data_IF_726659198149
#
_entry.id   IF_726659198149
#
_cell.length_a   1.000
_cell.length_b   1.000
_cell.length_c   1.000
_cell.angle_alpha   90.00
_cell.angle_beta   90.00
_cell.angle_gamma   90.00
#
_symmetry.space_group_name_H-M   'P 1'
#
loop_
_entity.id
_entity.type
_entity.pdbx_description
1 polymer ?
#
# COMPACT_ATOMS: atom_id res chain seq x y z
N UNK A 1 32.18 -4.64 -26.23
CA UNK A 1 31.71 -3.55 -25.75
C UNK A 1 30.51 -3.41 -25.46
N UNK A 2 29.67 -4.14 -24.41
CA UNK A 2 27.86 -3.71 -24.60
C UNK A 2 27.77 -2.64 -24.03
N UNK A 3 27.39 -2.14 -25.50
CA UNK A 3 26.42 -0.81 -25.25
C UNK A 3 25.66 -0.41 -24.18
N UNK A 4 25.39 0.88 -23.53
CA UNK A 4 25.27 1.22 -22.17
C UNK A 4 23.45 1.33 -22.61
N UNK A 5 23.14 0.39 -21.96
CA UNK A 5 21.21 0.25 -22.16
C UNK A 5 20.91 2.06 -22.60
N UNK A 6 20.41 1.80 -23.86
CA UNK A 6 19.24 3.14 -24.03
C UNK A 6 18.04 3.14 -23.53
N UNK A 7 17.22 3.89 -23.59
CA UNK A 7 16.08 4.45 -23.72
C UNK A 7 15.22 3.68 -24.18
N UNK A 8 15.75 3.18 -25.28
CA UNK A 8 15.03 2.48 -26.48
C UNK A 8 15.10 1.14 -25.79
N UNK A 9 15.71 0.54 -25.50
CA UNK A 9 15.68 -1.01 -24.72
C UNK A 9 14.95 -0.99 -23.28
N UNK A 10 15.03 -0.03 -22.71
CA UNK A 10 13.86 -0.50 -21.42
C UNK A 10 12.47 -0.17 -21.80
N UNK A 11 12.12 0.84 -23.16
CA UNK A 11 10.75 1.25 -24.11
C UNK A 11 10.72 -0.36 -24.58
N UNK A 12 11.43 -1.33 -25.05
CA UNK A 12 10.72 -1.99 -26.16
C UNK A 12 10.45 -3.12 -25.07
N UNK A 13 10.68 -3.21 -23.78
CA UNK A 13 10.48 -3.94 -22.74
C UNK A 13 8.63 -4.04 -22.20
N UNK A 14 8.13 -2.63 -22.32
CA UNK A 14 6.89 -2.53 -21.73
C UNK A 14 6.12 -3.20 -21.96
N UNK A 15 5.08 -3.49 -21.48
CA UNK A 15 3.97 -4.59 -21.83
C UNK A 15 2.77 -3.70 -21.92
N UNK A 16 2.18 -4.65 -22.52
CA UNK A 16 0.49 -3.64 -23.19
C UNK A 16 -0.11 -3.17 -22.19
N UNK A 17 -0.60 -2.21 -22.85
CA UNK A 17 -2.19 -1.55 -21.62
C UNK A 17 -1.87 -0.91 -20.65
N UNK A 18 -2.46 0.29 -20.07
CA UNK A 18 -2.87 0.71 -19.21
C UNK A 18 -2.03 1.82 -18.75
N UNK A 19 -1.15 1.82 -17.46
CA UNK A 19 -0.35 2.55 -16.78
C UNK A 19 1.22 2.26 -17.92
N UNK A 20 1.14 1.26 -18.07
CA UNK A 20 2.31 1.18 -18.88
C UNK A 20 2.28 1.78 -20.71
N UNK A 21 1.30 2.18 -20.96
CA UNK A 21 1.25 2.70 -22.56
C UNK A 21 0.41 4.07 -22.81
N UNK A 22 -0.45 3.89 -22.19
CA UNK A 22 -1.32 5.56 -21.72
C UNK A 22 -0.84 6.39 -21.28
N UNK A 23 0.59 6.67 -20.51
CA UNK A 23 0.91 7.71 -20.45
C UNK A 23 2.52 7.94 -21.04
N UNK A 24 2.58 9.54 -21.46
CA UNK A 24 4.31 9.66 -21.65
C UNK A 24 5.23 9.33 -20.39
N UNK A 25 5.40 8.43 -20.19
CA UNK A 25 6.83 8.10 -19.32
C UNK A 25 8.21 8.17 -19.66
N UNK A 26 8.95 9.57 -18.88
CA UNK A 26 10.39 9.57 -19.37
C UNK A 26 11.06 8.36 -18.31
N UNK A 27 11.10 7.77 -19.68
CA UNK A 27 11.91 6.55 -18.61
C UNK A 27 13.62 6.87 -18.68
N UNK A 28 14.42 6.85 -17.63
CA UNK A 28 15.81 7.28 -17.47
C UNK A 28 16.45 5.72 -18.10
N UNK A 29 17.63 6.22 -18.55
CA UNK A 29 18.63 4.68 -18.99
C UNK A 29 18.88 3.93 -18.28
N UNK A 30 19.06 4.40 -16.89
CA UNK A 30 19.63 3.77 -15.59
C UNK A 30 19.06 4.29 -14.41
N UNK A 31 18.51 3.30 -13.02
CA UNK A 31 17.76 3.30 -12.12
C UNK A 31 18.78 4.80 -11.59
N UNK A 32 18.03 5.28 -10.73
CA UNK A 32 18.52 6.44 -9.78
C UNK A 32 18.99 5.53 -8.56
N UNK A 33 20.45 6.23 -8.76
CA UNK A 33 21.58 6.04 -7.50
C UNK A 33 21.29 6.28 -6.16
N UNK A 34 21.01 5.48 -4.87
CA UNK A 34 21.13 5.74 -4.16
C UNK A 34 22.60 5.55 -3.33
N UNK A 35 22.57 6.25 -2.04
CA UNK A 35 24.27 5.67 -1.41
C UNK A 35 23.54 4.60 -0.33
N UNK A 36 24.69 3.71 0.06
CA UNK A 36 24.11 2.69 0.59
C UNK A 36 23.41 2.72 2.33
N UNK A 37 23.90 3.93 2.71
CA UNK A 37 23.32 4.47 4.22
C UNK A 37 21.81 5.23 4.24
N UNK A 38 21.61 5.77 2.48
CA UNK A 38 20.23 5.69 2.33
C UNK A 38 19.34 4.56 2.03
N UNK A 39 20.17 3.53 1.61
CA UNK A 39 19.53 2.17 1.40
C UNK A 39 19.21 1.43 2.88
N UNK A 40 20.24 1.79 4.02
CA UNK A 40 20.12 1.47 5.53
C UNK A 40 18.85 2.24 6.11
N UNK A 41 19.09 3.42 5.89
CA UNK A 41 17.76 4.36 6.41
C UNK A 41 16.07 3.90 5.92
N UNK A 42 16.37 3.53 4.00
CA UNK A 42 15.01 3.30 3.64
C UNK A 42 14.97 1.44 4.45
N UNK A 43 15.74 1.15 4.59
CA UNK A 43 15.12 -0.40 5.28
C UNK A 43 14.43 -0.26 6.71
N UNK A 44 15.31 0.83 7.34
CA UNK A 44 14.47 1.47 8.81
C UNK A 44 13.01 1.71 9.23
N UNK A 45 12.87 2.63 7.89
CA UNK A 45 12.17 3.23 7.50
C UNK A 45 10.52 2.40 7.55
N UNK A 46 10.49 0.96 6.96
CA UNK A 46 9.64 0.37 7.23
C UNK A 46 8.87 -0.09 8.29
N UNK A 47 9.82 -0.72 9.16
CA UNK A 47 9.90 -0.62 10.15
C UNK A 47 9.16 0.53 11.45
N UNK A 48 9.62 1.61 10.79
CA UNK A 48 9.20 2.88 12.02
C UNK A 48 7.26 3.16 11.30
N UNK A 49 7.03 3.48 10.12
CA UNK A 49 6.06 3.24 9.50
C UNK A 49 5.14 2.41 9.97
N UNK A 50 4.93 0.61 10.43
CA UNK A 50 4.69 0.12 10.74
C UNK A 50 3.91 0.23 12.52
N UNK A 51 5.24 0.81 13.05
CA UNK A 51 4.67 1.47 14.35
C UNK A 51 3.97 2.92 14.08
N UNK A 52 4.34 3.49 13.02
CA UNK A 52 3.58 4.79 13.58
C UNK A 52 1.94 4.72 13.29
N UNK A 53 1.83 3.86 12.32
CA UNK A 53 0.39 3.59 11.79
C UNK A 53 -0.31 2.35 12.68
N UNK A 54 -0.02 1.80 13.65
CA UNK A 54 -0.27 0.93 14.94
C UNK A 54 -0.65 2.02 15.57
N UNK A 55 0.32 2.96 16.37
CA UNK A 55 -0.18 4.14 17.21
C UNK A 55 -1.27 4.91 16.58
N UNK A 56 -1.41 5.23 15.29
CA UNK A 56 -2.46 5.65 14.62
C UNK A 56 -4.11 5.18 14.95
N UNK A 57 -3.98 3.73 14.46
CA UNK A 57 -5.21 2.88 14.94
C UNK A 57 -5.41 2.73 16.21
N UNK A 58 -4.56 2.89 16.79
CA UNK A 58 -4.77 3.12 18.73
C UNK A 58 -5.24 4.18 19.25
N UNK A 59 -4.42 5.27 18.79
CA UNK A 59 -5.18 6.65 19.06
C UNK A 59 -6.21 7.08 18.41
N UNK A 60 -6.79 6.42 17.63
CA UNK A 60 -8.22 6.57 17.26
C UNK A 60 -9.28 5.83 17.68
N UNK A 61 -8.89 4.86 17.94
CA UNK A 61 -9.99 3.88 18.77
C UNK A 61 -9.91 3.92 20.24
N UNK A 62 -8.78 4.60 20.93
CA UNK A 62 -8.79 5.19 22.47
C UNK A 62 -9.63 6.68 22.61
N UNK A 63 -9.59 7.32 21.01
CA UNK A 63 -9.93 8.40 21.19
C UNK A 63 -11.76 8.45 20.96
N UNK A 64 -11.97 7.29 19.93
CA UNK A 64 -13.71 7.00 20.23
C UNK A 64 -14.14 6.33 21.15
N UNK A 65 -13.05 5.73 22.22
CA UNK A 65 -13.68 5.13 23.44
C UNK A 65 -13.63 6.02 25.01
N UNK A 66 -13.52 7.83 24.46
CA UNK A 66 -12.98 8.50 25.23
C UNK A 66 -11.99 8.11 26.42
N UNK A 67 -11.01 7.50 25.77
CA UNK A 67 -9.77 7.22 26.51
C UNK A 67 -8.67 8.49 26.70
N UNK A 68 -9.12 8.90 24.78
CA UNK A 68 -8.19 9.93 24.51
C UNK A 68 -9.08 10.95 23.82
N UNK A 69 -8.26 12.47 24.11
CA UNK A 69 -9.21 13.75 23.36
C UNK A 69 -10.40 13.00 22.10
N UNK A 70 -11.72 13.47 22.35
CA UNK A 70 -12.70 12.85 21.98
C UNK A 70 -12.63 13.69 20.23
N UNK A 71 -11.92 14.96 19.96
CA UNK A 71 -11.87 15.86 18.73
C UNK A 71 -11.15 14.57 17.55
N UNK A 72 -10.02 13.88 17.87
CA UNK A 72 -9.34 13.31 17.36
C UNK A 72 -9.91 12.30 16.27
N UNK A 73 -11.07 11.13 16.96
CA UNK A 73 -11.90 10.82 16.34
C UNK A 73 -13.10 11.33 15.82
N UNK A 74 -13.65 12.83 16.37
CA UNK A 74 -14.08 13.57 15.55
C UNK A 74 -14.04 13.97 14.28
N UNK A 75 -12.62 14.31 13.90
CA UNK A 75 -12.08 14.95 13.18
C UNK A 75 -11.91 14.28 11.82
N UNK A 76 -11.23 12.74 12.53
CA UNK A 76 -10.20 11.74 11.47
C UNK A 76 -12.08 10.80 10.89
N UNK A 77 -13.36 10.82 11.22
CA UNK A 77 -14.48 10.62 10.91
C UNK A 77 -15.48 11.55 10.64
N UNK A 78 -15.32 12.98 10.40
CA UNK A 78 -16.02 13.95 9.36
C UNK A 78 -15.89 14.09 8.26
N UNK A 79 -17.04 13.87 7.89
CA UNK A 79 -17.78 13.59 6.26
C UNK A 79 -17.52 12.24 5.72
N UNK A 80 -17.55 11.19 6.67
CA UNK A 80 -17.52 9.76 6.69
C UNK A 80 -18.88 9.41 6.75
N UNK A 81 -19.74 7.93 5.65
CA UNK A 81 -20.98 7.57 5.85
C UNK A 81 -20.94 6.93 7.55
N UNK A 82 -21.35 6.87 8.12
CA UNK A 82 -22.01 6.05 9.53
C UNK A 82 -22.00 5.15 9.81
N UNK A 83 -22.20 4.16 8.75
CA UNK A 83 -21.92 2.48 8.13
C UNK A 83 -20.67 2.32 8.04
N UNK A 84 -19.48 2.78 7.50
CA UNK A 84 -18.22 3.07 7.39
C UNK A 84 -17.86 2.56 9.05
N UNK A 85 -18.09 4.30 9.41
CA UNK A 85 -17.72 4.52 10.61
C UNK A 85 -17.61 3.70 11.50
N UNK A 86 -18.95 2.83 11.94
CA UNK A 86 -18.98 2.15 12.38
C UNK A 86 -18.19 0.49 12.33
N UNK A 87 -18.44 0.28 11.41
CA UNK A 87 -17.46 -0.62 10.65
C UNK A 87 -16.10 -0.34 11.17
N UNK A 88 -15.34 0.10 11.20
CA UNK A 88 -13.64 0.64 11.32
C UNK A 88 -13.75 0.61 13.14
N UNK A 89 -14.57 0.34 13.95
CA UNK A 89 -14.67 0.30 15.04
C UNK A 89 -15.21 -0.98 15.23
N UNK A 90 -15.13 -2.16 14.39
CA UNK A 90 -15.48 -3.06 15.03
C UNK A 90 -14.25 -4.42 15.16
N UNK A 91 -14.70 -4.60 16.75
CA UNK A 91 -13.62 -5.80 17.34
C UNK A 91 -12.71 -6.51 16.28
N UNK A 92 -13.67 -7.00 15.07
CA UNK A 92 -12.92 -7.87 14.04
C UNK A 92 -11.95 -7.18 13.56
N UNK A 93 -11.83 -6.40 13.36
CA UNK A 93 -11.08 -6.03 12.54
C UNK A 93 -9.93 -5.13 13.31
N UNK A 94 -9.70 -4.94 14.55
CA UNK A 94 -9.24 -3.82 15.80
C UNK A 94 -7.68 -3.84 15.79
N UNK A 95 -6.73 -4.83 15.13
CA UNK A 95 -5.57 -5.02 15.42
C UNK A 95 -5.25 -4.56 14.00
N UNK A 96 -6.18 -4.99 13.00
CA UNK A 96 -5.74 -4.78 11.64
C UNK A 96 -4.80 -3.31 10.90
N UNK A 97 -4.17 -3.54 10.34
CA UNK A 97 -3.24 -2.46 9.47
C UNK A 97 -2.91 -2.35 8.20
N UNK A 98 -3.03 -1.31 7.40
CA UNK A 98 -2.50 -1.90 5.78
C UNK A 98 -1.05 -2.60 6.11
N UNK A 99 -0.84 -3.62 5.64
CA UNK A 99 0.26 -4.62 4.94
C UNK A 99 1.33 -3.98 3.95
N UNK A 100 0.83 -2.99 2.83
CA UNK A 100 1.30 -1.94 1.88
C UNK A 100 1.25 -0.88 2.57
N UNK A 101 2.31 -0.01 2.66
CA UNK A 101 2.72 1.39 2.70
C UNK A 101 3.58 2.03 2.32
N UNK A 102 3.61 2.88 0.66
CA UNK A 102 4.34 3.44 0.33
C UNK A 102 4.48 4.84 0.83
N UNK A 103 5.34 5.13 1.31
CA UNK A 103 5.72 6.55 1.66
C UNK A 103 6.34 7.62 0.58
N UNK A 104 5.70 8.90 -0.06
CA UNK A 104 6.29 9.24 -1.03
C UNK A 104 7.90 10.44 -0.12
N UNK A 105 8.63 10.13 -0.94
CA UNK A 105 9.62 10.67 -0.25
C UNK A 105 10.31 11.92 -1.28
N UNK A 106 10.84 13.17 -0.12
CA UNK A 106 11.19 14.51 -0.99
C UNK A 106 12.56 14.39 -0.37
N UNK A 107 13.78 14.15 -1.33
CA UNK A 107 14.96 14.30 -1.25
C UNK A 107 15.61 15.88 -0.31
N UNK A 108 16.29 15.73 0.61
CA UNK A 108 16.78 17.25 0.81
C UNK A 108 18.20 17.50 1.12
N UNK A 109 19.00 18.13 1.37
CA UNK A 109 20.46 18.38 1.58
C UNK A 109 20.97 17.44 2.60
N UNK A 110 19.79 17.05 3.81
CA UNK A 110 20.24 16.12 5.20
C UNK A 110 19.65 14.93 5.76
N UNK A 111 18.72 14.72 3.97
CA UNK A 111 18.32 13.49 3.79
C UNK A 111 16.84 13.26 3.66
N UNK A 112 15.96 13.37 4.38
CA UNK A 112 14.28 13.47 3.61
C UNK A 112 13.34 13.46 4.27
N UNK A 113 12.27 13.89 3.33
CA UNK A 113 11.07 14.12 4.05
C UNK A 113 9.96 13.46 3.65
N UNK A 114 9.27 13.28 4.47
CA UNK A 114 7.58 12.00 4.09
C UNK A 114 6.70 12.91 3.71
N UNK A 115 6.25 12.89 2.90
CA UNK A 115 4.76 13.88 2.14
C UNK A 115 3.61 13.59 1.89
N UNK A 116 3.79 11.74 2.33
CA UNK A 116 2.23 11.15 2.09
C UNK A 116 2.91 9.52 2.41
N UNK A 117 1.82 9.28 2.87
CA UNK A 117 1.96 7.45 3.36
C UNK A 117 0.55 7.46 2.39
N UNK A 118 0.77 6.05 1.96
CA UNK A 118 -0.58 5.74 0.47
C UNK A 118 -0.21 4.59 1.38
N UNK A 119 -1.64 4.09 1.77
CA UNK A 119 -1.56 2.18 1.68
C UNK A 119 -2.52 1.71 0.55
N UNK A 120 -2.96 2.13 -0.62
CA UNK A 120 -3.36 1.36 -1.60
C UNK A 120 -2.67 2.20 -2.55
N UNK A 121 -1.23 2.39 -2.73
CA UNK A 121 -0.40 2.52 -3.89
C UNK A 121 -0.63 1.67 -5.08
N UNK A 122 -1.12 2.70 -6.24
CA UNK A 122 -0.33 2.12 -7.53
C UNK A 122 0.34 2.02 -7.60
N UNK A 123 1.48 1.56 -9.13
CA UNK A 123 2.82 1.49 -9.02
C UNK A 123 3.36 0.22 -8.64
N UNK A 124 2.57 -0.60 -8.04
CA UNK A 124 3.62 -1.66 -7.47
C UNK A 124 3.97 -2.78 -8.56
N UNK A 125 3.32 -3.13 -9.60
CA UNK A 125 3.82 -4.17 -11.01
C UNK A 125 4.73 -3.25 -11.64
N UNK A 126 4.52 -1.95 -11.66
CA UNK A 126 5.33 -0.80 -12.83
C UNK A 126 6.63 -1.05 -11.94
N UNK A 127 6.39 -1.29 -10.39
CA UNK A 127 8.03 -0.93 -10.10
C UNK A 127 8.88 -2.06 -10.06
N UNK A 128 8.05 -3.35 -9.93
CA UNK A 128 7.90 -4.67 -10.50
C UNK A 128 8.86 -4.77 -11.47
N UNK A 129 8.08 -4.33 -12.74
CA UNK A 129 8.37 -4.81 -13.76
C UNK A 129 10.25 -3.74 -14.21
N UNK A 130 9.76 -2.26 -13.72
CA UNK A 130 11.37 -1.86 -13.49
C UNK A 130 12.41 -2.26 -12.81
N UNK A 131 12.17 -2.86 -12.02
CA UNK A 131 13.23 -4.02 -10.82
C UNK A 131 13.82 -5.02 -11.88
N UNK A 132 12.77 -5.82 -12.83
CA UNK A 132 13.08 -6.62 -13.73
C UNK A 132 13.88 -6.20 -14.76
N UNK A 133 13.21 -5.62 -15.43
CA UNK A 133 14.07 -4.52 -16.84
C UNK A 133 15.49 -4.29 -16.48
N UNK A 134 15.51 -3.32 -15.21
CA UNK A 134 17.09 -2.56 -14.84
C UNK A 134 17.85 -3.81 -14.57
N UNK A 135 17.58 -4.84 -14.13
CA UNK A 135 18.47 -5.61 -13.18
C UNK A 135 18.99 -6.35 -14.65
N UNK A 136 18.11 -6.81 -15.80
CA UNK A 136 18.30 -7.91 -16.97
C UNK A 136 19.23 -6.92 -17.88
N UNK A 137 18.92 -5.76 -17.65
CA UNK A 137 20.42 -4.57 -18.08
C UNK A 137 21.15 -4.54 -17.56
N UNK A 138 21.79 -5.34 -16.80
CA UNK A 138 22.42 -5.74 -15.80
C UNK A 138 23.19 -4.64 -14.32
N UNK A 139 21.82 -3.92 -14.53
CA UNK A 139 21.71 -2.86 -13.14
C UNK A 139 21.92 -3.35 -11.52
N UNK A 140 22.57 -3.27 -10.78
CA UNK A 140 22.26 -3.50 -9.01
C UNK A 140 21.11 -2.88 -8.57
N UNK A 141 19.39 -3.29 -8.39
CA UNK A 141 18.42 -2.86 -7.87
C UNK A 141 18.34 -3.23 -6.83
N UNK A 142 17.80 -2.23 -5.68
CA UNK A 142 17.53 -2.48 -4.87
C UNK A 142 16.34 -3.33 -4.41
N UNK A 143 16.66 -4.43 -3.54
CA UNK A 143 15.82 -5.78 -3.57
C UNK A 143 15.99 -6.76 -4.56
N UNK A 144 16.62 -6.03 -5.59
CA UNK A 144 16.93 -7.04 -6.44
C UNK A 144 16.30 -7.45 -7.90
N UNK A 145 15.87 -8.04 -9.23
CA UNK A 145 14.99 -8.52 -10.05
C UNK A 145 13.71 -8.61 -9.42
N UNK A 146 13.31 -9.85 -8.16
CA UNK A 146 12.10 -9.93 -8.04
C UNK A 146 11.92 -9.01 -6.35
N UNK A 147 12.12 -8.32 -6.04
CA UNK A 147 12.19 -7.51 -5.23
C UNK A 147 11.12 -7.08 -4.33
N UNK A 148 9.82 -6.92 -5.67
CA UNK A 148 8.81 -6.06 -5.76
C UNK A 148 7.92 -7.52 -5.48
N UNK A 149 8.03 -8.33 -6.52
CA UNK A 149 7.30 -9.53 -6.32
C UNK A 149 7.26 -10.32 -4.96
N UNK A 150 8.34 -10.66 -4.40
CA UNK A 150 8.62 -11.32 -3.22
C UNK A 150 7.95 -10.24 -2.16
N UNK A 151 8.19 -9.04 -2.34
CA UNK A 151 7.72 -8.56 -1.20
C UNK A 151 5.79 -8.69 -1.05
N UNK A 152 5.39 -8.21 -2.20
CA UNK A 152 4.00 -8.50 -2.54
C UNK A 152 3.38 -9.85 -2.32
N UNK A 153 4.08 -11.12 -2.33
CA UNK A 153 3.93 -12.24 -2.35
C UNK A 153 4.13 -12.40 -0.72
N UNK A 154 4.46 -11.78 0.04
CA UNK A 154 4.48 -11.92 1.90
C UNK A 154 3.32 -11.10 1.99
N UNK A 155 3.05 -9.89 1.44
CA UNK A 155 1.73 -8.81 1.85
C UNK A 155 -0.22 -10.06 1.48
N UNK A 156 0.45 -10.92 0.31
CA UNK A 156 -0.81 -10.92 -0.33
C UNK A 156 -0.32 -12.71 -1.00
N UNK A 157 -0.21 -13.91 0.42
CA UNK A 157 -0.01 -15.23 0.15
C UNK A 157 -0.77 -15.96 -0.79
N UNK A 158 -0.50 -15.38 -2.05
CA UNK A 158 -2.39 -15.70 -2.65
C UNK A 158 -3.45 -15.50 -2.52
N UNK A 159 -4.23 -15.08 -3.41
CA UNK A 159 -5.66 -14.18 -2.94
C UNK A 159 -6.24 -13.84 -4.20
N UNK A 160 -7.33 -12.51 -4.10
CA UNK A 160 -7.68 -12.06 -4.93
C UNK A 160 -7.18 -10.65 -4.78
N UNK A 161 -6.98 -10.02 -6.05
CA UNK A 161 -6.89 -8.24 -6.03
C UNK A 161 -7.65 -7.69 -6.58
N UNK A 162 -8.68 -6.83 -5.83
CA UNK A 162 -10.24 -6.87 -6.32
C UNK A 162 -9.87 -5.00 -7.03
N UNK A 163 -9.96 -4.81 -8.18
CA UNK A 163 -10.07 -3.30 -8.55
C UNK A 163 -11.27 -3.00 -8.88
N UNK A 164 -11.77 -2.08 -8.47
CA UNK A 164 -12.86 -1.25 -9.07
C UNK A 164 -13.26 -0.18 -10.02
N UNK A 165 -13.89 0.08 -10.47
CA UNK A 165 -14.47 0.73 -11.75
C UNK A 165 -13.71 1.94 -12.07
N UNK A 166 -13.19 2.57 -10.83
CA UNK A 166 -12.22 4.04 -10.65
C UNK A 166 -10.40 3.47 -11.24
N UNK A 167 -10.53 2.07 -10.41
CA UNK A 167 -9.29 2.01 -10.42
C UNK A 167 -9.15 1.34 -11.52
N UNK A 168 -9.93 1.21 -12.76
CA UNK A 168 -9.76 0.17 -13.90
C UNK A 168 -8.39 0.38 -14.88
N UNK A 169 -7.72 1.62 -14.50
CA UNK A 169 -6.89 2.30 -15.47
C UNK A 169 -5.37 1.19 -15.02
N UNK A 170 -5.33 0.64 -13.54
CA UNK A 170 -4.61 -0.17 -12.87
C UNK A 170 -4.63 -1.36 -13.66
N UNK A 171 -5.91 -1.94 -13.95
CA UNK A 171 -6.01 -3.60 -14.13
C UNK A 171 -4.78 -3.87 -15.20
N UNK A 172 -4.63 -3.57 -16.45
CA UNK A 172 -2.81 -3.51 -16.64
C UNK A 172 -1.82 -4.24 -15.84
N UNK A 173 -1.58 -3.39 -14.85
CA UNK A 173 -0.37 -3.57 -13.89
C UNK A 173 -0.85 -4.49 -12.97
N UNK A 174 -1.60 -4.49 -12.42
CA UNK A 174 -1.99 -5.22 -11.50
C UNK A 174 -2.64 -7.13 -12.22
N UNK A 175 -2.63 -7.08 -13.65
CA UNK A 175 -2.42 -8.31 -14.28
C UNK A 175 -1.62 -8.56 -14.72
N UNK A 176 -0.35 -7.97 -15.13
CA UNK A 176 1.23 -8.27 -15.27
C UNK A 176 1.85 -8.66 -14.00
N UNK A 177 1.17 -8.31 -12.56
CA UNK A 177 1.75 -8.63 -11.41
C UNK A 177 1.36 -10.06 -11.21
N UNK A 178 0.26 -10.05 -10.75
CA UNK A 178 -0.38 -11.00 -10.97
C UNK A 178 0.10 -12.87 -11.97
N UNK A 179 0.36 -12.14 -12.94
CA UNK A 179 0.90 -13.41 -13.87
C UNK A 179 2.35 -13.86 -13.37
N UNK A 180 3.23 -12.99 -13.23
CA UNK A 180 4.85 -12.80 -12.59
C UNK A 180 4.38 -13.77 -11.16
N UNK A 181 3.85 -13.18 -10.05
CA UNK A 181 3.74 -14.25 -9.15
C UNK A 181 3.26 -15.56 -9.53
N UNK A 182 2.28 -15.81 -10.15
CA UNK A 182 1.96 -16.86 -10.12
C UNK A 182 3.00 -17.83 -10.90
N UNK A 183 4.04 -17.41 -11.81
CA UNK A 183 5.61 -17.88 -12.91
C UNK A 183 6.30 -18.26 -11.57
N UNK A 184 6.37 -17.41 -10.62
CA UNK A 184 7.21 -17.22 -9.44
C UNK A 184 6.85 -18.09 -8.16
N UNK A 185 5.75 -17.86 -8.19
CA UNK A 185 5.54 -19.01 -6.68
C UNK A 185 4.27 -19.71 -6.81
N UNK A 186 4.21 -20.20 -8.31
CA UNK A 186 3.42 -20.94 -8.49
C UNK A 186 3.13 -22.49 -7.08
N UNK A 187 4.28 -22.91 -6.33
CA UNK A 187 3.91 -23.52 -5.05
C UNK A 187 2.88 -22.75 -3.80
N UNK A 188 3.45 -21.66 -3.79
CA UNK A 188 2.94 -21.28 -2.27
C UNK A 188 1.73 -20.34 -2.68
N UNK A 189 1.10 -20.04 -4.02
CA UNK A 189 -0.14 -19.03 -3.74
C UNK A 189 -0.77 -18.87 -5.23
N UNK A 190 -1.71 -18.88 -5.51
CA UNK A 190 -2.64 -18.43 -6.35
C UNK A 190 -3.01 -16.94 -6.47
N UNK A 191 -3.19 -16.03 -7.67
CA UNK A 191 -3.03 -14.69 -7.65
C UNK A 191 -4.03 -14.35 -8.83
N UNK A 192 -5.15 -13.59 -8.52
CA UNK A 192 -6.47 -13.38 -9.57
C UNK A 192 -6.56 -11.74 -9.61
N UNK A 193 -6.58 -11.25 -10.58
CA UNK A 193 -7.28 -9.70 -10.46
C UNK A 193 -8.76 -9.84 -11.11
N UNK A 194 -10.08 -9.35 -10.47
CA UNK A 194 -10.92 -9.75 -10.61
C UNK A 194 -11.69 -7.97 -10.35
N UNK A 195 -12.77 -8.08 -10.79
CA UNK A 195 -13.93 -6.77 -10.26
C UNK A 195 -13.70 -7.33 -9.07
N UNK A 196 -14.51 -5.67 -8.65
CA UNK A 196 -14.91 -5.40 -6.87
C UNK A 196 -16.13 -5.94 -7.06
N UNK A 197 -16.75 -6.82 -7.90
CA UNK A 197 -18.49 -7.42 -7.70
C UNK A 197 -18.63 -8.48 -6.93
N UNK A 198 -19.83 -8.37 -6.51
CA UNK A 198 -20.59 -9.49 -5.45
C UNK A 198 -20.01 -11.15 -6.01
N UNK A 199 -19.86 -11.90 -5.39
CA UNK A 199 -19.26 -13.29 -6.05
C UNK A 199 -19.01 -14.20 -3.79
N UNK A 200 -19.24 -15.20 -4.70
CA UNK A 200 -19.38 -16.24 -3.56
C UNK A 200 -17.90 -17.18 -3.61
N UNK A 201 -17.00 -17.04 -4.78
CA UNK A 201 -15.97 -17.95 -4.52
C UNK A 201 -14.37 -17.10 -4.21
N UNK A 202 -14.53 -15.97 -3.36
CA UNK A 202 -13.64 -15.71 -2.71
C UNK A 202 -12.57 -16.47 -2.52
N UNK A 203 -11.14 -16.23 -2.67
CA UNK A 203 -10.24 -16.51 -2.24
C UNK A 203 -9.98 -15.70 -0.57
N UNK A 204 -9.63 -16.66 0.44
CA UNK A 204 -9.64 -16.07 2.01
C UNK A 204 -8.49 -14.97 2.07
N UNK A 205 -7.67 -14.72 1.22
CA UNK A 205 -7.16 -13.13 0.97
C UNK A 205 -6.80 -12.43 -0.01
N UNK A 206 -7.64 -10.95 0.12
CA UNK A 206 -7.88 -10.22 -0.61
C UNK A 206 -7.22 -9.07 -0.61
N UNK A 207 -6.23 -8.45 -1.38
CA UNK A 207 -6.04 -6.96 -1.70
C UNK A 207 -6.61 -6.15 -2.35
N UNK A 208 -7.08 -5.02 -1.54
CA UNK A 208 -8.27 -4.24 -1.89
C UNK A 208 -7.30 -2.97 -2.51
N UNK A 209 -7.58 -3.04 -3.80
CA UNK A 209 -6.81 -2.24 -4.65
C UNK A 209 -7.98 -1.37 -5.30
N UNK A 210 -8.81 -0.29 -4.37
CA UNK A 210 -9.87 0.73 -4.24
C UNK A 210 -9.64 1.31 -3.18
N UNK A 211 -9.87 2.81 -2.93
CA UNK A 211 -9.87 4.03 -2.22
C UNK A 211 -11.38 3.45 -1.24
N UNK A 212 -11.47 3.72 0.11
CA UNK A 212 -12.47 3.83 0.89
C UNK A 212 -13.69 4.95 0.74
N UNK A 213 -13.24 5.88 -0.04
CA UNK A 213 -14.34 7.19 -0.39
C UNK A 213 -14.92 6.73 -1.33
N UNK A 214 -14.81 6.09 -2.45
CA UNK A 214 -15.28 5.30 -3.24
C UNK A 214 -16.26 3.93 -3.27
N UNK A 215 -16.22 3.81 -1.77
CA UNK A 215 -16.80 2.35 -0.89
C UNK A 215 -18.32 2.52 -2.03
N UNK A 216 -19.16 3.20 -1.63
CA UNK A 216 -20.38 3.57 -2.14
C UNK A 216 -20.44 3.05 -3.59
N UNK A 217 -19.46 2.91 -4.57
CA UNK A 217 -19.51 2.14 -6.27
C UNK A 217 -18.65 1.11 -6.09
N UNK A 218 -18.61 0.44 -4.61
CA UNK A 218 -18.16 -1.02 -5.32
C UNK A 218 -19.17 -2.15 -4.76
N UNK A 219 -19.68 -2.42 -5.30
CA UNK A 219 -20.83 -3.19 -5.44
C UNK A 219 -20.92 -4.71 -4.56
N UNK A 220 -19.13 -4.91 -4.75
CA UNK A 220 -18.74 -5.93 -3.20
C UNK A 220 -18.80 -5.72 -1.79
N UNK A 221 -18.64 -4.39 -1.65
CA UNK A 221 -18.46 -4.07 -0.48
C UNK A 221 -19.77 -4.94 0.71
N UNK A 222 -20.48 -4.94 0.75
CA UNK A 222 -21.16 -5.54 1.86
C UNK A 222 -21.07 -7.24 2.18
N UNK A 223 -20.75 -7.80 0.69
CA UNK A 223 -19.69 -9.58 0.97
C UNK A 223 -19.03 -9.53 1.79
N UNK A 224 -17.61 -8.49 1.37
CA UNK A 224 -16.84 -8.06 1.76
C UNK A 224 -16.53 -7.86 3.09
N UNK A 225 -17.50 -7.13 3.68
CA UNK A 225 -17.55 -6.56 5.20
C UNK A 225 -18.39 -7.91 5.78
N UNK A 226 -19.01 -8.42 5.48
CA UNK A 226 -19.82 -9.74 6.13
C UNK A 226 -18.53 -10.68 5.76
N UNK A 227 -18.04 -11.00 4.98
CA UNK A 227 -16.38 -12.00 5.33
C UNK A 227 -15.46 -11.84 5.79
N UNK A 228 -15.23 -10.62 6.65
CA UNK A 228 -14.33 -9.93 7.19
C UNK A 228 -14.97 -10.41 8.50
N UNK A 229 -16.36 -9.71 8.99
CA UNK A 229 -16.85 -10.33 10.44
C UNK A 229 -16.99 -11.53 10.22
N UNK A 230 -17.15 -12.23 9.40
CA UNK A 230 -16.67 -13.91 9.66
C UNK A 230 -15.84 -14.85 10.19
N UNK A 231 -14.90 -13.60 9.95
CA UNK A 231 -13.43 -14.52 9.38
C UNK A 231 -13.01 -15.26 8.48
N UNK A 232 -14.26 -15.38 7.55
CA UNK A 232 -13.39 -16.05 6.25
C UNK A 232 -12.80 -15.03 5.35
N UNK A 233 -12.82 -14.11 5.22
CA UNK A 233 -11.99 -12.82 4.85
C UNK A 233 -10.79 -12.34 5.13
N UNK A 234 -9.50 -12.38 4.87
CA UNK A 234 -8.61 -11.42 5.39
C UNK A 234 -8.26 -10.25 4.23
N UNK A 235 -8.52 -9.03 4.54
CA UNK A 235 -8.29 -7.91 3.61
C UNK A 235 -7.29 -7.06 3.88
N UNK A 236 -6.32 -7.04 2.79
CA UNK A 236 -5.42 -5.62 3.21
C UNK A 236 -5.47 -4.81 2.29
N UNK A 237 -5.61 -3.38 2.27
CA UNK A 237 -5.53 -3.10 3.66
C UNK A 237 -6.94 -2.81 4.04
N UNK A 238 -6.94 -2.31 5.53
CA UNK A 238 -8.46 -2.67 5.98
C UNK A 238 -9.22 -1.54 5.79
N UNK A 239 -10.93 -2.43 5.90
CA UNK A 239 -11.60 -0.85 5.69
C UNK A 239 -11.61 -0.35 6.90
N UNK A 240 -10.66 0.93 7.37
CA UNK A 240 -10.41 1.46 8.34
C UNK A 240 -10.05 3.28 7.02
N UNK A 241 -11.01 3.46 6.82
CA UNK A 241 -10.77 4.98 6.39
C UNK A 241 -10.26 5.95 7.53
N UNK A 242 -9.95 5.77 8.82
CA UNK A 242 -9.30 6.77 9.13
C UNK A 242 -7.37 6.57 9.18
N UNK A 243 -7.33 5.44 8.57
CA UNK A 243 -5.78 5.04 8.45
C UNK A 243 -5.40 5.56 7.44
N UNK A 244 -5.95 6.16 6.23
CA UNK A 244 -5.77 6.90 4.50
C UNK A 244 -6.03 8.13 4.67
N UNK A 245 -5.88 8.61 6.11
CA UNK A 245 -5.93 10.23 5.96
C UNK A 245 -4.55 11.28 6.22
N UNK A 246 -4.48 11.78 5.56
CA UNK A 246 -3.31 12.92 5.86
C UNK A 246 -3.28 13.40 6.50
N UNK A 247 -4.40 13.58 7.73
CA UNK A 247 -4.20 14.73 8.80
C UNK A 247 -3.60 14.03 9.78
N UNK A 248 -2.86 12.91 10.14
CA UNK A 248 -2.34 11.93 10.73
C UNK A 248 -0.97 12.81 10.71
N UNK A 249 -0.61 13.61 9.60
CA UNK A 249 1.05 14.13 9.72
C UNK A 249 0.85 15.25 10.65
N UNK A 250 -0.49 16.15 10.66
CA UNK A 250 -0.61 17.19 11.75
C UNK A 250 -1.37 16.85 12.63
N UNK A 251 -1.49 15.85 12.99
CA UNK A 251 -1.96 15.02 14.28
C UNK A 251 -0.69 14.97 15.02
N UNK A 252 0.49 14.29 14.04
CA UNK A 252 1.53 14.11 14.96
C UNK A 252 2.64 15.23 15.62
N UNK A 253 2.44 16.28 15.06
CA UNK A 253 2.90 18.05 15.59
C UNK A 253 2.04 18.95 16.71
N UNK A 254 0.51 18.11 17.18
CA UNK A 254 -0.12 18.60 18.32
C UNK A 254 0.43 18.16 19.19
N UNK A 255 1.26 19.38 20.31
CA UNK A 255 1.43 19.56 21.47
C UNK A 255 0.17 18.20 22.35
N UNK A 256 -1.14 18.40 22.65
CA UNK A 256 -1.19 18.06 23.08
C UNK A 256 -1.58 16.08 23.09
N UNK A 257 -1.01 15.83 22.08
CA UNK A 257 -0.88 14.65 21.48
C UNK A 257 0.56 14.02 22.04
N UNK A 258 1.92 14.97 22.54
CA UNK A 258 2.84 14.56 22.11
C UNK A 258 3.07 13.15 23.30
N UNK A 259 2.73 13.56 24.34
CA UNK A 259 2.96 12.03 25.30
C UNK A 259 2.29 10.97 24.92
N UNK A 260 1.27 11.31 24.17
CA UNK A 260 0.85 9.83 23.35
C UNK A 260 1.55 9.44 22.20
N UNK A 261 2.35 9.88 21.36
CA UNK A 261 3.06 9.67 20.94
C UNK A 261 5.08 9.47 21.05
N UNK A 262 5.04 10.47 22.30
CA UNK A 262 6.70 9.49 22.95
C UNK A 262 6.40 8.09 23.32
N UNK A 263 5.07 7.89 23.76
CA UNK A 263 4.82 6.46 24.72
C UNK A 263 4.81 5.45 23.33
N UNK A 264 3.99 5.45 22.86
CA UNK A 264 3.99 4.39 21.45
C UNK A 264 5.26 4.24 20.39
N UNK A 265 5.92 5.91 20.02
CA UNK A 265 6.97 4.99 19.07
C UNK A 265 8.69 5.25 20.02
N UNK A 266 8.51 5.47 21.14
CA UNK A 266 9.76 5.83 21.73
C UNK A 266 10.26 6.74 21.27
N UNK A 267 11.31 7.23 22.46
CA UNK A 267 12.60 8.72 22.11
C UNK A 267 12.84 8.82 20.86
N UNK A 268 13.30 7.16 19.97
CA UNK A 268 14.06 7.39 19.02
C UNK A 268 13.59 7.41 17.77
N UNK A 269 12.18 7.20 17.90
CA UNK A 269 11.01 7.32 16.81
C UNK A 269 10.54 8.18 16.61
N UNK A 270 10.53 9.10 17.43
CA UNK A 270 9.48 10.54 17.84
C UNK A 270 10.80 11.49 17.64
#
# INVERSE_FOLDING_TARGET
MSGLPTVQAVHAELPDGGLFHEKEWRIAPRPFEISSEFGEELDKLGYRLVLFLKACDQLYRQSAKGRQPAWVADLLDAGKPPELVAFQRDHGIAGDIPRVIRPDLILTTDGYTIAEIDSVPGGIGLTAWLNKTYADLGHNVLGGANGMLDGFARVLPGGDILISEEAATYRPEMNWLAEQLNAEFASTGHWRVLDATPRTDWQQHVYRFFELFDLAQVPATEALQNGIREKSLHITPPFKPALEEKLWFALFWLKPLEEFWRRELGERAF
#
